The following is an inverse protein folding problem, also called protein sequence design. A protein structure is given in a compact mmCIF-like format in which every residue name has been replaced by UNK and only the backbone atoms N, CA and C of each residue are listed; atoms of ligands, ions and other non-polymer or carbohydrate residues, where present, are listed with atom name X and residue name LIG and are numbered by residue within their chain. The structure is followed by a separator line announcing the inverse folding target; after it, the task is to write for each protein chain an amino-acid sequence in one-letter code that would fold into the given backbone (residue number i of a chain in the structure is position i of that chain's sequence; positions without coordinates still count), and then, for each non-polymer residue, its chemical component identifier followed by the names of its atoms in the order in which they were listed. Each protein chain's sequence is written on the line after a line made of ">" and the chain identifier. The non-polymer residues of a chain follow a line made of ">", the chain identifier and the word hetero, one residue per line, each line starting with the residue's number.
data_IF_704691726584
#
_entry.id   IF_704691726584
#
_cell.length_a   1.000
_cell.length_b   1.000
_cell.length_c   1.000
_cell.angle_alpha   90.00
_cell.angle_beta   90.00
_cell.angle_gamma   90.00
#
_symmetry.space_group_name_H-M   'P 1'
#
loop_
_entity.id
_entity.type
_entity.pdbx_description
1 polymer ?
#
# COMPACT_ATOMS: atom_id res chain seq x y z
N UNK A 1 -17.51 -0.82 25.47
CA UNK A 1 -18.22 -1.61 24.52
C UNK A 1 -17.41 -2.37 23.26
N UNK A 2 -16.88 -3.46 23.14
CA UNK A 2 -16.12 -3.94 22.00
C UNK A 2 -17.25 -3.57 21.36
N UNK A 3 -16.49 -4.05 19.89
CA UNK A 3 -17.32 -3.79 18.24
C UNK A 3 -17.65 -5.68 18.20
N UNK A 4 -19.33 -6.05 17.70
CA UNK A 4 -19.73 -7.47 17.17
C UNK A 4 -19.19 -7.41 16.04
N UNK A 5 -18.60 -8.72 15.78
CA UNK A 5 -17.59 -9.71 14.71
C UNK A 5 -18.60 -9.13 13.74
N UNK A 6 -20.16 -9.27 13.27
CA UNK A 6 -21.03 -9.01 12.13
C UNK A 6 -20.75 -7.64 11.99
N UNK A 7 -20.57 -6.29 12.96
CA UNK A 7 -20.55 -5.18 12.36
C UNK A 7 -19.44 -4.88 11.93
N UNK A 8 -18.45 -5.42 12.18
CA UNK A 8 -16.64 -5.52 11.70
C UNK A 8 -16.68 -6.07 10.58
N UNK A 9 -17.21 -6.78 10.18
CA UNK A 9 -17.62 -7.78 9.07
C UNK A 9 -18.31 -6.55 7.72
N UNK A 10 -19.37 -6.16 8.31
CA UNK A 10 -20.03 -5.45 7.35
C UNK A 10 -19.32 -3.93 7.06
N UNK A 11 -18.66 -3.72 8.17
CA UNK A 11 -17.61 -2.45 7.66
C UNK A 11 -16.39 -2.84 7.00
N UNK A 12 -16.03 -3.77 6.71
CA UNK A 12 -15.01 -4.35 6.11
C UNK A 12 -15.29 -4.36 4.59
N UNK A 13 -16.56 -5.39 4.69
CA UNK A 13 -17.27 -5.53 2.91
C UNK A 13 -17.82 -3.86 2.62
N UNK A 14 -17.76 -3.25 3.43
CA UNK A 14 -18.61 -1.59 2.71
C UNK A 14 -17.45 -0.94 1.78
N UNK A 15 -16.92 -0.84 3.00
CA UNK A 15 -14.75 -0.28 2.81
C UNK A 15 -14.51 -1.15 1.36
N UNK A 16 -14.14 -2.86 1.38
CA UNK A 16 -14.30 -2.92 -0.02
C UNK A 16 -14.80 -2.78 -1.14
N UNK A 17 -16.07 -2.63 -0.89
CA UNK A 17 -16.83 -1.65 -2.10
C UNK A 17 -16.75 -0.60 -2.25
N UNK A 18 -15.87 0.12 -1.49
CA UNK A 18 -15.94 1.82 -2.08
C UNK A 18 -14.69 1.84 -2.57
N UNK A 19 -13.70 0.37 -3.03
CA UNK A 19 -12.55 0.94 -3.60
C UNK A 19 -12.34 -0.06 -4.63
N UNK A 20 -13.66 -0.77 -4.88
CA UNK A 20 -14.24 -1.50 -6.05
C UNK A 20 -13.95 -0.49 -7.32
N UNK A 21 -13.60 -0.28 -8.26
CA UNK A 21 -13.50 0.74 -9.53
C UNK A 21 -12.64 1.65 -9.22
N UNK A 22 -11.43 1.66 -8.07
CA UNK A 22 -10.74 2.86 -7.99
C UNK A 22 -9.37 2.10 -8.02
N UNK A 23 -9.01 0.78 -7.76
CA UNK A 23 -8.16 0.04 -7.93
C UNK A 23 -7.63 -0.13 -9.02
N UNK A 24 -6.38 -0.05 -9.40
CA UNK A 24 -5.08 -0.67 -10.41
C UNK A 24 -4.53 -1.67 -9.69
N UNK A 25 -3.87 -2.63 -11.16
CA UNK A 25 -2.92 -3.63 -10.38
C UNK A 25 -1.39 -3.00 -10.53
N UNK A 26 -1.11 -3.76 -9.81
CA UNK A 26 0.58 -3.56 -9.09
C UNK A 26 1.46 -4.54 -8.87
N UNK A 27 2.37 -4.31 -9.50
CA UNK A 27 3.28 -5.77 -9.14
C UNK A 27 3.87 -5.57 -8.18
N UNK A 28 4.08 -6.55 -6.52
CA UNK A 28 5.15 -6.67 -6.31
C UNK A 28 6.70 -7.05 -6.59
N UNK A 29 7.48 -6.79 -6.24
CA UNK A 29 8.98 -7.06 -6.44
C UNK A 29 9.03 -8.05 -5.44
N UNK A 30 9.92 -9.47 -5.27
CA UNK A 30 9.86 -9.96 -3.82
C UNK A 30 11.15 -11.11 -4.34
N UNK A 31 12.49 -10.51 -3.31
CA UNK A 31 13.54 -11.36 -3.47
C UNK A 31 13.91 -12.53 -2.64
N UNK A 32 13.77 -13.41 -2.87
CA UNK A 32 14.08 -14.91 -2.18
C UNK A 32 15.19 -15.64 -2.24
N UNK A 33 16.16 -15.18 -1.50
CA UNK A 33 17.99 -16.14 -1.92
C UNK A 33 17.83 -15.75 -3.19
N UNK A 34 18.12 -14.53 -3.78
CA UNK A 34 18.62 -13.90 -4.99
C UNK A 34 18.14 -14.56 -6.22
N UNK A 35 16.26 -14.65 -5.97
CA UNK A 35 15.85 -15.10 -7.04
C UNK A 35 14.12 -14.06 -6.94
N UNK A 36 14.24 -13.18 -8.36
CA UNK A 36 13.25 -12.09 -8.00
C UNK A 36 11.36 -12.95 -8.27
N UNK A 37 10.59 -12.69 -7.46
CA UNK A 37 9.46 -13.26 -7.76
C UNK A 37 8.14 -11.79 -8.16
N UNK A 38 7.61 -12.09 -8.93
CA UNK A 38 6.24 -10.85 -9.31
C UNK A 38 5.01 -11.10 -8.93
N UNK A 39 4.62 -10.60 -8.43
CA UNK A 39 2.83 -10.88 -8.06
C UNK A 39 2.21 -9.44 -8.00
N UNK A 40 0.92 -9.67 -9.06
CA UNK A 40 0.45 -8.65 -9.14
C UNK A 40 -0.71 -8.95 -7.94
N UNK A 41 -1.25 -6.94 -7.95
CA UNK A 41 -2.26 -6.86 -6.94
C UNK A 41 -2.72 -5.86 -7.22
N UNK A 42 -4.09 -6.32 -6.75
CA UNK A 42 -5.06 -4.86 -7.24
C UNK A 42 -4.68 -3.98 -5.88
N UNK A 43 -4.56 -2.36 -5.55
CA UNK A 43 -4.62 -1.40 -5.12
C UNK A 43 -5.14 -0.24 -5.17
N UNK A 44 -5.67 0.72 -4.35
CA UNK A 44 -6.07 1.82 -5.02
C UNK A 44 -4.34 2.57 -4.91
N UNK A 45 -3.59 3.07 -5.85
CA UNK A 45 -2.56 3.57 -5.73
C UNK A 45 -2.90 4.92 -6.30
N UNK A 46 -2.45 6.37 -5.49
CA UNK A 46 -2.80 8.13 -5.70
C UNK A 46 -1.39 8.37 -5.09
N UNK A 47 -1.04 9.71 -6.10
CA UNK A 47 -0.50 10.62 -5.40
C UNK A 47 -0.70 11.08 -3.79
N UNK A 48 0.41 11.36 -3.05
CA UNK A 48 0.36 11.86 -1.20
C UNK A 48 0.13 13.37 -2.07
N UNK A 49 -1.12 14.32 -1.66
CA UNK A 49 -0.98 15.15 -1.40
C UNK A 49 0.09 15.75 -0.32
N UNK A 50 0.84 16.64 -0.77
CA UNK A 50 2.38 17.13 0.04
C UNK A 50 1.63 17.59 0.68
N UNK A 51 1.56 16.79 2.42
CA UNK A 51 0.96 17.72 3.62
C UNK A 51 2.17 18.29 3.73
N UNK A 52 1.61 19.75 4.41
CA UNK A 52 2.71 20.82 4.65
C UNK A 52 3.65 20.05 5.90
N UNK A 53 5.05 20.41 5.26
CA UNK A 53 6.13 19.63 6.03
C UNK A 53 6.18 20.49 7.33
N UNK A 54 5.50 21.51 7.40
CA UNK A 54 5.49 22.41 9.31
C UNK A 54 4.66 21.61 10.02
N UNK A 55 3.68 20.73 9.94
CA UNK A 55 2.74 19.67 10.44
C UNK A 55 3.57 18.29 10.86
N UNK A 56 3.44 18.78 11.93
CA UNK A 56 4.17 17.12 13.03
C UNK A 56 2.87 16.16 12.51
N UNK A 57 3.85 14.66 12.60
CA UNK A 57 2.98 14.01 12.50
C UNK A 57 1.71 13.40 13.46
N UNK A 58 0.98 12.15 13.45
CA UNK A 58 -0.29 12.11 14.38
C UNK A 58 0.64 11.82 15.96
N UNK A 59 1.92 11.35 16.02
CA UNK A 59 2.60 10.96 17.14
C UNK A 59 3.58 11.88 17.71
N UNK A 60 3.75 13.42 17.07
CA UNK A 60 4.00 14.56 17.32
C UNK A 60 5.84 14.50 16.67
N UNK A 61 6.33 13.23 16.16
CA UNK A 61 7.58 13.29 15.22
C UNK A 61 7.06 14.24 13.98
N UNK A 62 8.64 14.58 13.77
CA UNK A 62 8.68 15.16 12.31
C UNK A 62 7.61 15.08 10.98
N UNK A 63 7.54 15.56 10.32
CA UNK A 63 6.61 14.81 8.86
C UNK A 63 7.51 13.90 8.75
N UNK A 64 6.86 13.02 8.15
CA UNK A 64 7.26 12.23 7.20
C UNK A 64 8.30 12.14 6.15
N UNK A 65 9.04 11.60 5.70
CA UNK A 65 10.05 12.00 4.28
C UNK A 65 8.88 12.07 3.47
N UNK A 66 8.67 12.98 2.27
CA UNK A 66 7.77 13.39 1.60
C UNK A 66 7.44 12.09 0.62
N UNK A 67 6.40 11.29 1.40
CA UNK A 67 5.72 10.28 0.22
C UNK A 67 5.53 10.56 -0.97
N UNK A 68 5.80 10.30 -2.00
CA UNK A 68 5.52 10.95 -3.54
C UNK A 68 3.97 10.37 -3.58
N UNK A 69 3.67 9.30 -3.11
CA UNK A 69 2.39 8.26 -3.65
C UNK A 69 1.86 7.45 -2.36
N UNK A 70 0.91 7.32 -1.99
CA UNK A 70 -0.12 6.19 -1.23
C UNK A 70 -0.28 5.31 -2.00
N UNK A 71 -0.10 3.93 -1.52
CA UNK A 71 -0.76 2.54 -2.11
C UNK A 71 -1.54 2.16 -0.85
N UNK A 72 -2.61 1.95 -0.74
CA UNK A 72 -4.00 1.33 -0.01
C UNK A 72 -3.96 0.15 -0.76
N UNK A 73 -3.34 -0.77 -0.10
CA UNK A 73 -3.73 -2.79 -0.06
C UNK A 73 -5.18 -3.08 0.93
N UNK A 74 -5.33 -4.22 0.27
CA UNK A 74 -5.95 -5.45 1.18
C UNK A 74 -5.64 -5.43 2.46
N UNK A 75 -6.45 -5.33 3.76
CA UNK A 75 -5.73 -5.86 5.11
C UNK A 75 -5.10 -7.24 5.13
N UNK A 76 -3.83 -7.89 5.56
CA UNK A 76 -3.61 -9.12 5.45
C UNK A 76 -2.09 -9.24 4.27
N UNK A 77 -2.02 -8.02 3.18
CA UNK A 77 -1.12 -8.15 2.44
C UNK A 77 -0.08 -7.92 3.31
N UNK A 78 0.82 -9.43 2.92
CA UNK A 78 2.35 -9.31 3.28
C UNK A 78 3.37 -8.58 2.59
N UNK A 79 3.61 -7.88 2.81
CA UNK A 79 5.05 -6.77 2.46
C UNK A 79 6.46 -7.49 2.65
N UNK A 80 6.43 -8.35 3.50
CA UNK A 80 7.44 -9.02 3.91
C UNK A 80 8.83 -9.20 2.35
N UNK A 81 9.72 -9.31 2.52
CA UNK A 81 10.71 -9.31 1.53
C UNK A 81 10.08 -9.08 0.02
N UNK A 82 9.43 -8.08 0.18
CA UNK A 82 8.98 -7.29 -1.20
C UNK A 82 10.15 -6.08 -1.28
N UNK A 83 11.16 -5.72 -2.26
CA UNK A 83 11.83 -4.80 -2.19
C UNK A 83 11.48 -3.72 -2.86
N UNK A 84 10.77 -3.69 -4.02
CA UNK A 84 9.99 -2.59 -4.64
C UNK A 84 8.66 -2.93 -5.49
N UNK A 85 8.12 -2.05 -5.40
CA UNK A 85 6.99 -2.20 -6.33
C UNK A 85 6.84 -1.55 -7.64
N UNK A 86 5.82 -1.83 -8.72
CA UNK A 86 6.07 -2.10 -10.45
C UNK A 86 4.89 -0.95 -10.28
N UNK A 87 5.00 0.01 -10.97
CA UNK A 87 3.68 0.01 -11.54
C UNK A 87 3.32 -0.46 -12.84
N UNK A 88 2.72 -0.94 -12.85
CA UNK A 88 2.63 -2.32 -13.94
C UNK A 88 1.53 -3.60 -13.66
N UNK A 89 0.50 -3.63 -14.87
CA UNK A 89 -0.33 -4.58 -14.69
C UNK A 89 -0.15 -5.86 -14.95
N UNK A 90 1.08 -6.01 -15.03
CA UNK A 90 1.44 -6.98 -15.94
C UNK A 90 2.68 -7.75 -15.09
N UNK A 91 2.59 -8.96 -14.08
CA UNK A 91 3.72 -9.73 -13.48
C UNK A 91 4.58 -10.08 -14.69
N UNK A 92 5.39 -9.95 -15.22
CA UNK A 92 6.62 -10.25 -16.02
C UNK A 92 7.64 -9.12 -15.92
N UNK A 93 9.10 -10.29 -16.06
CA UNK A 93 10.33 -9.81 -15.82
C UNK A 93 10.40 -8.40 -16.90
N UNK A 94 9.79 -8.22 -18.01
CA UNK A 94 10.26 -7.55 -19.08
C UNK A 94 9.01 -6.20 -18.63
N UNK A 95 7.82 -6.60 -18.39
CA UNK A 95 7.27 -5.20 -17.48
C UNK A 95 7.61 -4.40 -16.52
N UNK A 96 7.82 -5.66 -15.19
CA UNK A 96 8.73 -4.89 -14.22
C UNK A 96 9.51 -4.02 -14.19
N UNK A 97 10.68 -3.98 -15.70
CA UNK A 97 11.52 -3.71 -16.09
C UNK A 97 11.73 -2.39 -16.73
N UNK A 98 10.49 -2.21 -17.68
CA UNK A 98 10.53 -1.31 -18.17
C UNK A 98 9.19 0.15 -17.38
N UNK A 99 9.11 -0.26 -15.96
CA UNK A 99 7.55 0.01 -15.21
C UNK A 99 8.38 1.27 -14.29
N UNK A 100 7.90 2.28 -13.65
CA UNK A 100 8.40 3.22 -12.59
C UNK A 100 8.38 2.03 -11.76
N UNK A 101 9.53 2.11 -10.85
CA UNK A 101 9.55 1.21 -9.61
C UNK A 101 9.39 2.65 -8.30
N UNK A 102 9.19 1.81 -7.32
CA UNK A 102 8.78 2.69 -6.02
C UNK A 102 9.37 1.63 -4.81
N UNK A 103 10.01 2.66 -4.05
CA UNK A 103 10.39 1.64 -2.46
C UNK A 103 9.39 2.06 -1.65
N UNK A 104 9.44 0.90 -0.47
CA UNK A 104 8.30 1.35 0.77
C UNK A 104 9.15 1.45 1.24
N UNK A 105 8.57 2.92 1.81
CA UNK A 105 9.21 3.86 3.42
C UNK A 105 8.43 3.06 3.89
N UNK A 106 7.67 2.91 4.53
CA UNK A 106 6.27 2.74 5.47
C UNK A 106 5.28 1.79 5.18
N UNK A 107 4.38 1.11 6.03
CA UNK A 107 3.42 0.16 6.03
C UNK A 107 2.98 0.47 7.20
N UNK A 108 1.54 1.20 6.98
CA UNK A 108 0.37 1.55 8.23
C UNK A 108 -0.42 0.84 8.21
N UNK A 109 -0.59 -0.08 9.38
CA UNK A 109 -2.61 -0.55 8.97
C UNK A 109 -2.88 0.83 9.64
N UNK A 110 -4.50 1.19 8.75
CA UNK A 110 -5.31 2.05 8.63
C UNK A 110 -6.64 1.50 8.53
N UNK A 111 -7.49 2.80 9.28
CA UNK A 111 -9.12 2.27 9.26
C UNK A 111 -10.10 1.75 10.11
N UNK A 112 -10.92 1.15 10.79
CA UNK A 112 -11.57 0.52 11.89
C UNK A 112 -11.27 -0.78 11.74
N UNK A 113 -11.61 -1.35 12.88
CA UNK A 113 -10.97 -2.40 14.24
C UNK A 113 -11.72 -3.65 13.62
N UNK A 114 -10.54 -5.27 14.33
CA UNK A 114 -9.51 -4.79 14.80
C UNK A 114 -8.25 -4.88 14.14
N UNK A 115 -7.42 -3.70 14.12
CA UNK A 115 -5.98 -3.71 13.44
C UNK A 115 -6.11 -3.06 11.87
N UNK A 116 -7.04 -2.31 12.25
CA UNK A 116 -7.37 -1.59 10.53
C UNK A 116 -8.05 -2.58 9.69
N UNK A 117 -8.88 -2.13 8.73
CA UNK A 117 -9.43 -2.33 7.51
C UNK A 117 -8.70 -2.61 6.00
N UNK A 118 -7.07 -1.65 6.07
CA UNK A 118 -6.56 -1.63 4.69
C UNK A 118 -5.71 -1.14 5.29
N UNK A 119 -4.13 -1.52 4.47
CA UNK A 119 -2.85 -1.02 4.61
C UNK A 119 -3.17 0.22 3.97
N UNK A 120 -2.06 1.12 4.28
CA UNK A 120 -1.62 2.17 3.74
C UNK A 120 0.04 2.01 3.29
N UNK A 121 0.86 2.05 2.38
CA UNK A 121 1.77 2.07 2.02
C UNK A 121 2.79 3.25 1.89
N UNK A 122 3.31 4.17 2.19
CA UNK A 122 3.51 5.13 1.40
C UNK A 122 5.38 4.63 0.89
N UNK A 123 5.42 5.47 -0.54
CA UNK A 123 5.88 5.20 -1.39
C UNK A 123 6.51 6.24 -1.89
N UNK A 124 7.75 5.92 -2.23
CA UNK A 124 8.88 6.90 -3.03
C UNK A 124 9.34 6.73 -4.22
N UNK A 125 9.51 7.18 -5.53
CA UNK A 125 9.84 6.58 -6.59
C UNK A 125 11.85 6.46 -6.22
N UNK A 126 12.31 5.49 -6.90
CA UNK A 126 13.92 5.36 -7.47
C UNK A 126 13.87 6.29 -8.66
N UNK A 127 15.15 6.76 -8.03
CA UNK A 127 15.90 7.62 -9.02
C UNK A 127 16.69 6.32 -10.08
#
# INVERSE_FOLDING_TARGET
>A
MPLDNRKAAHIQQMVNKSFTGRQRNVVLVTNTAGSYSYSAMAVVFRPDLAVDPQIPDQSGMPPHAQAELVLIAPLGTNLAGVVFIADTPTATTASVQAAPKYEIITSVPAGIIPGGTHLRVYLRRFR
#
